data_IF_078394581404
#
_entry.id   IF_078394581404
#
_cell.length_a   1.000
_cell.length_b   1.000
_cell.length_c   1.000
_cell.angle_alpha   90.00
_cell.angle_beta   90.00
_cell.angle_gamma   90.00
#
_symmetry.space_group_name_H-M   'P 1'
#
loop_
_entity.id
_entity.type
_entity.pdbx_description
1 polymer ?
#
# COMPACT_ATOMS: atom_id res chain seq x y z
N UNK A 1 -8.43 -14.03 5.09
CA UNK A 1 -8.53 -13.48 3.69
C UNK A 1 -7.73 -12.24 3.69
N UNK A 2 -6.93 -11.76 2.78
CA UNK A 2 -6.36 -10.43 2.67
C UNK A 2 -7.33 -9.32 2.28
N UNK A 3 -7.29 -7.92 2.70
CA UNK A 3 -8.22 -6.95 2.03
C UNK A 3 -6.59 -5.48 1.48
N UNK A 4 -6.80 -5.32 0.49
CA UNK A 4 -6.00 -4.37 0.02
C UNK A 4 -6.50 -3.27 -0.68
N UNK A 5 -6.82 -2.34 0.01
CA UNK A 5 -6.75 -0.79 -1.23
C UNK A 5 -5.96 -0.51 -1.80
N UNK A 6 -5.77 0.00 -3.12
CA UNK A 6 -4.92 0.56 -4.09
C UNK A 6 -4.72 1.95 -4.25
N UNK A 7 -4.26 3.20 -4.56
CA UNK A 7 -4.61 4.33 -5.17
C UNK A 7 -3.29 4.19 -5.99
N UNK A 8 -3.44 5.19 -7.00
CA UNK A 8 -2.92 5.33 -7.87
C UNK A 8 -3.43 6.29 -8.94
N UNK A 9 -2.37 7.33 -9.99
CA UNK A 9 -2.54 8.32 -11.07
C UNK A 9 -3.15 7.87 -11.88
N UNK A 10 -2.86 6.53 -12.24
CA UNK A 10 -3.02 5.84 -13.66
C UNK A 10 -3.60 4.41 -13.99
N UNK A 11 -4.11 4.22 -14.73
CA UNK A 11 -5.19 2.73 -14.77
C UNK A 11 -3.98 1.86 -15.56
N UNK A 12 -3.11 1.91 -15.94
CA UNK A 12 -2.29 0.86 -16.41
C UNK A 12 -1.48 0.67 -15.32
N UNK A 13 -0.64 1.34 -14.51
CA UNK A 13 0.06 1.25 -13.59
C UNK A 13 -0.36 0.21 -12.23
N UNK A 14 -2.39 0.34 -11.92
CA UNK A 14 -2.73 0.17 -10.81
C UNK A 14 -3.16 -1.28 -11.55
N UNK A 15 -3.58 -1.44 -12.59
CA UNK A 15 -3.98 -2.98 -12.90
C UNK A 15 -2.78 -3.71 -12.99
N UNK A 16 -1.71 -3.33 -13.59
CA UNK A 16 -0.34 -4.05 -13.38
C UNK A 16 -0.48 -4.38 -11.79
N UNK A 17 -0.40 -3.68 -11.04
CA UNK A 17 0.28 -4.31 -9.63
C UNK A 17 -1.25 -4.83 -9.22
N UNK A 18 -2.29 -5.14 -9.33
CA UNK A 18 -3.60 -5.55 -9.08
C UNK A 18 -3.37 -7.42 -9.11
N UNK A 19 -2.85 -7.40 -10.69
CA UNK A 19 -2.63 -8.78 -11.05
C UNK A 19 -1.27 -9.52 -10.53
N UNK A 20 -0.21 -8.73 -10.06
CA UNK A 20 0.41 -8.80 -9.65
C UNK A 20 0.45 -9.51 -8.06
N UNK A 21 -0.46 -8.75 -7.53
CA UNK A 21 -0.82 -8.66 -6.02
C UNK A 21 -1.94 -10.46 -6.20
N UNK A 22 -2.29 -10.20 -7.42
CA UNK A 22 -3.54 -11.53 -7.32
C UNK A 22 -2.69 -12.91 -7.09
N UNK A 23 -1.77 -12.69 -8.20
CA UNK A 23 -0.80 -13.98 -8.41
C UNK A 23 -0.17 -14.36 -7.05
N UNK A 24 0.47 -13.26 -6.30
CA UNK A 24 1.35 -13.60 -5.09
C UNK A 24 0.60 -14.23 -3.78
N UNK A 25 -0.69 -13.57 -3.68
CA UNK A 25 -1.53 -13.96 -2.68
C UNK A 25 -2.10 -15.32 -3.28
N UNK A 26 -2.20 -15.47 -4.38
CA UNK A 26 -2.85 -17.19 -4.95
C UNK A 26 -1.96 -17.80 -4.62
N UNK A 27 -0.70 -17.68 -4.59
CA UNK A 27 0.43 -18.60 -4.73
C UNK A 27 0.47 -18.63 -3.24
N UNK A 28 0.32 -18.36 -2.02
CA UNK A 28 0.45 -18.15 -0.68
C UNK A 28 -0.76 -18.62 0.07
N UNK A 29 -1.60 -18.79 -1.02
CA UNK A 29 -3.15 -19.33 -0.31
C UNK A 29 -3.59 -18.67 0.07
N UNK A 30 -3.28 -17.35 0.35
CA UNK A 30 -4.12 -16.41 0.73
C UNK A 30 -5.26 -15.48 -0.36
N UNK A 31 -6.76 -15.55 0.59
CA UNK A 31 -7.67 -14.62 -0.11
C UNK A 31 -7.81 -13.54 -1.14
N UNK A 32 -7.18 -13.17 -1.98
CA UNK A 32 -7.24 -11.09 -1.88
C UNK A 32 -8.72 -10.80 -2.06
N UNK A 33 -8.47 -9.55 -1.80
CA UNK A 33 -10.01 -8.59 -1.82
C UNK A 33 -9.33 -7.49 -2.29
N UNK A 34 -9.42 -6.84 -3.50
CA UNK A 34 -8.67 -5.45 -3.97
C UNK A 34 -9.59 -4.60 -4.52
N UNK A 35 -9.23 -3.36 -3.91
CA UNK A 35 -10.48 -2.01 -4.14
C UNK A 35 -9.65 -1.46 -4.83
N UNK A 36 -9.36 -1.11 -6.15
CA UNK A 36 -8.59 0.38 -6.55
C UNK A 36 -9.30 1.64 -6.89
N UNK A 37 -8.65 2.47 -6.76
CA UNK A 37 -9.00 4.07 -6.48
C UNK A 37 -7.78 4.45 -7.50
N UNK A 38 -8.32 5.28 -8.70
CA UNK A 38 -7.75 5.61 -9.78
C UNK A 38 -7.78 7.30 -9.65
N UNK A 39 -6.87 8.46 -9.28
CA UNK A 39 -7.02 9.81 -9.00
C UNK A 39 -8.12 9.97 -8.21
N UNK A 40 -8.51 9.47 -7.71
CA UNK A 40 -9.85 10.00 -6.19
C UNK A 40 -9.14 9.65 -5.40
N UNK A 41 -8.17 10.80 -5.10
CA UNK A 41 -7.97 10.27 -3.51
C UNK A 41 -8.90 10.78 -2.12
N UNK A 42 -9.67 11.44 -2.40
CA UNK A 42 -11.03 11.56 -1.71
C UNK A 42 -12.04 10.32 -1.19
N UNK A 43 -12.18 9.84 -2.13
CA UNK A 43 -13.29 8.56 -1.92
C UNK A 43 -11.96 7.02 -1.42
N UNK A 44 -10.91 7.41 -1.80
CA UNK A 44 -10.00 6.33 -1.06
C UNK A 44 -9.86 6.68 0.43
N UNK A 45 -9.27 7.85 0.88
CA UNK A 45 -9.99 8.23 2.16
C UNK A 45 -10.66 7.79 2.67
N UNK A 46 -11.87 8.39 2.14
CA UNK A 46 -13.35 7.95 3.14
C UNK A 46 -13.18 6.50 3.22
N UNK A 47 -12.72 5.78 1.70
CA UNK A 47 -13.14 3.95 1.89
C UNK A 47 -12.61 3.62 3.21
N UNK A 48 -10.80 3.76 3.29
CA UNK A 48 -10.61 3.54 4.49
C UNK A 48 -10.84 3.84 5.80
N UNK A 49 -11.36 4.75 6.26
CA UNK A 49 -12.12 4.69 7.65
C UNK A 49 -12.89 4.43 8.01
N UNK A 50 -13.88 3.30 6.94
CA UNK A 50 -14.63 2.82 7.20
C UNK A 50 -14.23 1.18 7.19
N UNK A 51 -12.83 1.02 6.66
CA UNK A 51 -12.12 -0.55 7.30
C UNK A 51 -10.95 -0.71 7.67
N UNK A 52 -11.31 -0.37 8.99
CA UNK A 52 -10.13 -1.02 9.78
C UNK A 52 -9.29 -2.58 8.74
N UNK A 53 -7.79 -2.50 9.31
CA UNK A 53 -7.41 -3.83 8.59
C UNK A 53 -7.11 -3.67 7.83
N UNK A 54 -6.85 -2.76 6.25
CA UNK A 54 -6.78 -3.04 5.46
C UNK A 54 -5.09 -2.66 5.55
N UNK A 55 -4.79 -3.36 4.20
CA UNK A 55 -3.49 -2.77 3.53
C UNK A 55 -3.69 -1.67 2.55
N UNK A 56 -2.85 -0.81 2.72
CA UNK A 56 -3.04 0.85 2.27
C UNK A 56 -1.56 0.38 1.07
N UNK A 57 -1.96 0.21 -0.54
CA UNK A 57 -1.02 0.60 -1.43
C UNK A 57 -1.15 1.73 -2.08
N UNK A 58 -0.06 2.65 -1.89
CA UNK A 58 0.13 3.46 -3.08
C UNK A 58 0.99 4.07 -4.06
N UNK A 59 0.75 4.11 -5.20
CA UNK A 59 1.57 4.34 -6.25
C UNK A 59 1.32 5.42 -7.07
N UNK A 60 2.46 6.38 -6.26
CA UNK A 60 2.51 7.86 -6.32
C UNK A 60 3.97 8.28 -6.63
N UNK A 61 4.40 9.13 -7.66
CA UNK A 61 5.81 9.71 -7.94
C UNK A 61 6.07 11.06 -7.59
N UNK A 62 7.16 11.54 -7.30
CA UNK A 62 7.16 12.67 -7.01
C UNK A 62 7.14 13.62 -5.92
N UNK A 63 6.85 14.69 -6.38
CA UNK A 63 6.48 15.61 -4.80
C UNK A 63 5.46 15.65 -4.62
N UNK A 64 4.55 15.34 -5.88
CA UNK A 64 2.98 15.27 -5.44
C UNK A 64 2.82 13.46 -4.83
N UNK A 65 3.60 12.70 -5.19
CA UNK A 65 3.29 11.82 -4.20
C UNK A 65 3.74 11.71 -2.82
N UNK A 66 4.75 12.42 -2.56
CA UNK A 66 4.78 12.76 -1.28
C UNK A 66 3.75 13.33 -0.38
N UNK A 67 3.19 14.36 -1.18
CA UNK A 67 2.22 15.13 -0.65
C UNK A 67 1.23 14.30 -0.25
N UNK A 68 0.76 13.29 -1.11
CA UNK A 68 -0.36 12.27 -0.96
C UNK A 68 -0.39 11.18 0.07
N UNK A 69 1.15 10.92 0.10
CA UNK A 69 1.43 9.85 1.47
C UNK A 69 1.56 10.93 2.76
N UNK A 70 1.89 12.32 2.90
CA UNK A 70 1.42 12.76 4.41
C UNK A 70 0.47 12.76 4.40
N UNK A 71 -0.66 13.15 3.48
CA UNK A 71 -2.12 13.37 3.52
C UNK A 71 -2.78 12.33 4.19
N UNK A 72 -2.68 11.19 3.64
CA UNK A 72 -2.88 9.42 3.80
C UNK A 72 -2.45 8.88 5.33
N UNK A 73 -0.92 9.94 5.52
CA UNK A 73 -0.49 9.14 7.03
C UNK A 73 -1.24 10.46 7.93
N UNK A 74 -1.68 11.10 7.92
CA UNK A 74 -1.98 11.95 8.58
C UNK A 74 -3.65 11.76 9.57
N UNK A 75 -3.99 11.10 8.35
CA UNK A 75 -5.55 10.78 8.36
C UNK A 75 -5.18 9.04 8.69
N UNK A 76 -4.65 8.21 8.81
CA UNK A 76 -4.50 6.80 9.01
C UNK A 76 -2.99 6.60 9.85
N UNK A 77 -2.66 7.11 11.15
CA UNK A 77 -1.60 6.98 11.69
C UNK A 77 -1.00 5.69 12.01
N UNK A 78 -2.30 4.53 11.91
CA UNK A 78 -1.96 3.29 12.27
C UNK A 78 -1.93 2.18 11.08
N UNK A 79 -2.50 3.17 10.42
CA UNK A 79 -2.65 1.74 8.94
C UNK A 79 -1.17 1.73 8.33
N UNK A 80 -1.81 0.03 8.30
CA UNK A 80 -0.50 -0.87 6.90
C UNK A 80 -0.68 -0.40 5.96
N UNK A 81 0.74 0.71 5.22
CA UNK A 81 1.00 1.32 4.34
C UNK A 81 2.20 1.51 3.50
N UNK A 82 1.62 0.39 2.42
CA UNK A 82 2.95 0.31 1.35
C UNK A 82 3.03 1.44 0.34
N UNK A 83 3.88 2.22 0.55
CA UNK A 83 4.13 2.96 -0.76
C UNK A 83 5.40 2.59 -2.09
N UNK A 84 4.60 2.79 -3.44
CA UNK A 84 5.54 2.50 -4.61
C UNK A 84 6.03 3.69 -5.12
N UNK A 85 7.01 4.22 -5.07
CA UNK A 85 7.47 5.62 -5.72
C UNK A 85 8.58 5.40 -6.80
N UNK A 86 9.74 7.04 -6.70
CA UNK A 86 10.64 7.11 -7.65
C UNK A 86 11.85 6.70 -6.54
N UNK A 87 12.93 6.73 -6.78
CA UNK A 87 14.69 7.01 -6.15
C UNK A 87 13.83 8.22 -4.92
N UNK A 88 13.31 9.26 -5.30
CA UNK A 88 13.77 10.58 -4.99
C UNK A 88 13.37 10.60 -3.41
N UNK A 89 12.23 9.78 -3.39
CA UNK A 89 11.45 9.74 -2.47
C UNK A 89 11.60 8.66 -1.33
N UNK A 90 13.02 7.73 -1.31
CA UNK A 90 12.95 7.59 -0.42
C UNK A 90 14.00 8.33 0.73
N UNK A 91 14.30 9.02 0.99
CA UNK A 91 14.29 9.90 2.16
C UNK A 91 12.85 10.27 3.16
N UNK A 92 11.42 10.72 1.65
CA UNK A 92 10.63 11.10 2.91
C UNK A 92 10.17 9.65 3.10
N UNK A 93 10.34 8.28 2.58
CA UNK A 93 9.37 7.25 3.12
C UNK A 93 10.02 6.83 4.53
N UNK A 94 11.17 7.31 5.13
CA UNK A 94 11.43 7.35 6.22
C UNK A 94 10.76 8.35 7.65
N UNK A 95 10.95 9.52 7.10
CA UNK A 95 9.88 10.67 7.50
C UNK A 95 8.29 10.10 7.57
N UNK A 96 7.96 9.98 6.62
CA UNK A 96 6.17 9.38 6.90
C UNK A 96 6.28 8.62 7.92
N UNK A 97 6.99 7.70 8.07
CA UNK A 97 6.81 6.18 9.02
C UNK A 97 5.40 5.03 7.93
N UNK A 98 6.39 4.95 6.83
CA UNK A 98 5.57 4.73 6.00
C UNK A 98 6.12 3.16 6.29
N UNK A 99 5.14 1.40 6.32
CA UNK A 99 5.50 0.64 6.75
C UNK A 99 6.39 -0.25 5.91
N UNK A 100 6.27 -0.17 4.37
CA UNK A 100 6.92 0.02 3.19
C UNK A 100 6.99 0.55 2.29
N UNK A 101 8.46 0.43 1.38
CA UNK A 101 8.35 1.47 0.39
C UNK A 101 9.56 0.07 -0.52
N UNK A 102 8.76 0.72 -2.55
CA UNK A 102 9.76 -0.10 -2.87
C UNK A 102 9.71 1.26 -4.30
N UNK A 103 10.40 0.34 -5.04
CA UNK A 103 10.60 1.33 -6.71
C UNK A 103 9.79 1.00 -7.49
N UNK A 104 8.76 2.05 -8.16
CA UNK A 104 8.05 1.44 -9.36
C UNK A 104 9.01 1.79 -10.74
N UNK A 105 8.71 0.86 -11.65
CA UNK A 105 8.02 -0.63 -11.33
C UNK A 105 8.17 -1.30 -10.45
N UNK A 106 7.92 -2.21 -9.80
CA UNK A 106 8.42 -3.37 -8.64
C UNK A 106 8.66 -4.39 -9.49
N UNK A 107 9.59 -5.32 -9.47
CA UNK A 107 9.09 -6.97 -9.75
C UNK A 107 8.46 -6.91 -9.16
N UNK A 108 8.14 -8.79 -8.91
CA UNK A 108 7.33 -9.87 -8.07
C UNK A 108 7.92 -9.43 -7.05
N UNK A 109 9.35 -10.30 -7.12
CA UNK A 109 9.68 -10.19 -5.53
C UNK A 109 10.20 -8.86 -4.76
N UNK A 110 9.95 -7.92 -4.88
CA UNK A 110 10.23 -6.43 -4.60
C UNK A 110 8.48 -6.68 -3.82
N UNK A 111 7.67 -6.99 -4.82
CA UNK A 111 6.19 -6.54 -4.49
C UNK A 111 5.79 -7.43 -2.88
N UNK A 112 6.53 -8.97 -3.19
CA UNK A 112 5.99 -9.64 -2.49
C UNK A 112 7.00 -9.46 -0.97
N UNK A 113 8.08 -8.98 -0.74
CA UNK A 113 8.88 -8.36 0.27
C UNK A 113 8.13 -7.18 0.82
N UNK A 114 8.06 -6.28 -0.04
CA UNK A 114 6.85 -5.34 0.70
C UNK A 114 5.68 -5.68 1.54
N UNK A 115 4.75 -6.79 1.13
CA UNK A 115 3.63 -7.45 1.83
C UNK A 115 4.00 -8.26 2.53
N UNK A 116 5.48 -8.90 2.60
CA UNK A 116 5.53 -9.69 4.07
C UNK A 116 6.28 -8.92 4.97
N UNK A 117 6.61 -7.48 4.92
CA UNK A 117 7.21 -6.82 5.91
C UNK A 117 5.97 -5.85 6.44
N UNK A 118 5.23 -6.12 5.79
CA UNK A 118 3.86 -4.82 6.15
C UNK A 118 3.31 -6.01 7.04
N UNK A 119 2.47 -7.23 6.33
CA UNK A 119 1.84 -7.99 7.24
C UNK A 119 2.19 -8.59 8.52
N UNK A 120 3.71 -8.61 8.37
CA UNK A 120 4.07 -9.21 9.79
C UNK A 120 4.31 -8.34 10.65
N UNK A 121 4.36 -7.37 10.36
CA UNK A 121 4.11 -5.51 11.25
C UNK A 121 2.33 -5.84 11.96
N UNK A 122 2.02 -6.06 10.92
CA UNK A 122 0.50 -5.78 11.12
C UNK A 122 -0.02 -6.83 11.97
N UNK A 123 0.86 -8.05 11.41
CA UNK A 123 0.33 -9.74 12.78
C UNK A 123 0.86 -9.25 13.65
N UNK A 124 1.85 -8.98 13.99
CA UNK A 124 2.77 -8.66 15.24
C UNK A 124 1.96 -8.05 16.23
N UNK A 125 1.51 -6.63 15.74
CA UNK A 125 1.05 -5.25 16.63
C UNK A 125 -0.30 -6.35 17.04
N UNK A 126 -1.07 -6.86 16.24
CA UNK A 126 -2.39 -7.48 16.58
C UNK A 126 -2.38 -8.68 17.27
N UNK A 127 -1.53 -9.81 17.23
CA UNK A 127 -1.15 -10.69 18.07
C UNK A 127 -0.89 -10.21 19.55
N UNK A 128 -0.10 -9.11 19.58
CA UNK A 128 0.47 -8.15 21.13
C UNK A 128 -0.75 -8.59 21.93
N UNK A 129 -1.80 -8.01 21.45
CA UNK A 129 -3.16 -7.73 22.34
C UNK A 129 -4.10 -8.59 22.40
N UNK A 130 -3.72 -10.35 21.64
CA UNK A 130 -4.33 -11.33 22.19
C UNK A 130 -3.88 -12.20 23.10
#
# INVERSE_FOLDING_TARGET
>A
MVRIVIYGEHAEETDGLEMMLRAILTEKQRWPVIHTYIGNLENYLHFVRGNPYLIMLVCAMGEKGAQIVRKIRANNPSAALIWLSDKENTLEFWKLHVNAFGIFPPGKEQLEECLTDCLSNFFTKNLTFS
#
